data_IF_398314474723
#
_entry.id   IF_398314474723
#
_cell.length_a   1.000
_cell.length_b   1.000
_cell.length_c   1.000
_cell.angle_alpha   90.00
_cell.angle_beta   90.00
_cell.angle_gamma   90.00
#
_symmetry.space_group_name_H-M   'P 1'
#
loop_
_entity.id
_entity.type
_entity.pdbx_description
1 polymer ?
#
# COMPACT_ATOMS: atom_id res chain seq x y z
N UNK A 1 -1.29 15.67 2.77
CA UNK A 1 0.08 16.75 2.88
C UNK A 1 0.79 16.44 4.31
N UNK A 2 0.52 16.01 4.97
CA UNK A 2 1.30 15.58 5.93
C UNK A 2 2.56 14.29 5.64
N UNK A 3 1.75 13.66 5.07
CA UNK A 3 2.49 12.63 4.58
C UNK A 3 4.09 12.84 3.55
N UNK A 4 3.38 13.59 2.79
CA UNK A 4 4.40 14.06 1.79
C UNK A 4 5.73 14.98 2.56
N UNK A 5 5.63 15.61 3.82
CA UNK A 5 6.25 16.13 4.30
C UNK A 5 7.02 15.17 5.30
N UNK A 6 6.58 14.58 5.65
CA UNK A 6 7.08 13.26 6.47
C UNK A 6 8.09 12.72 5.50
N UNK A 7 7.39 12.51 4.41
CA UNK A 7 9.02 11.65 3.34
C UNK A 7 9.48 12.69 3.16
N UNK A 8 9.53 13.63 2.95
CA UNK A 8 10.70 14.69 2.21
C UNK A 8 11.73 14.67 3.63
N UNK A 9 11.17 14.97 4.23
CA UNK A 9 11.70 15.30 5.76
C UNK A 9 12.80 13.93 5.95
N UNK A 10 12.45 12.31 5.53
CA UNK A 10 13.31 11.21 5.52
C UNK A 10 13.88 10.55 4.77
N UNK A 11 13.34 11.89 3.39
CA UNK A 11 14.84 11.39 2.35
C UNK A 11 15.82 12.51 2.94
N UNK A 12 15.44 13.94 2.82
CA UNK A 12 16.28 15.01 3.15
C UNK A 12 17.33 14.18 4.41
N UNK A 13 16.71 13.63 5.58
CA UNK A 13 17.20 12.84 6.67
C UNK A 13 18.41 11.54 5.56
N UNK A 14 18.08 11.06 5.07
CA UNK A 14 19.59 10.39 4.63
C UNK A 14 18.78 8.83 4.22
N UNK A 15 17.30 8.59 4.47
CA UNK A 15 16.79 7.56 4.06
C UNK A 15 16.97 6.90 3.00
N UNK A 16 17.10 5.96 2.49
CA UNK A 16 17.14 5.43 1.19
C UNK A 16 16.26 4.39 0.45
N UNK A 17 14.93 4.63 1.67
CA UNK A 17 13.39 4.15 1.47
C UNK A 17 12.71 4.68 1.88
N UNK A 18 11.42 4.95 1.37
CA UNK A 18 10.60 5.46 1.85
C UNK A 18 8.88 4.95 1.51
N UNK A 19 7.90 5.02 2.56
CA UNK A 19 7.04 4.17 2.11
C UNK A 19 5.87 5.34 2.07
N UNK A 20 4.65 5.64 1.08
CA UNK A 20 3.60 6.57 1.18
C UNK A 20 2.22 5.72 0.98
N UNK A 21 1.60 6.05 2.17
CA UNK A 21 0.21 5.78 2.22
C UNK A 21 -0.99 6.30 1.58
N UNK A 22 -1.32 6.18 0.30
CA UNK A 22 -2.38 7.10 -0.17
C UNK A 22 -3.91 6.31 0.23
N UNK A 23 -4.02 5.18 0.74
CA UNK A 23 -4.84 4.20 -0.16
C UNK A 23 -6.01 4.72 0.92
N UNK A 24 -6.12 5.21 1.55
CA UNK A 24 -7.47 6.13 2.06
C UNK A 24 -7.89 7.40 1.71
N UNK A 25 -7.54 7.84 0.39
CA UNK A 25 -8.07 8.67 -0.37
C UNK A 25 -8.28 7.72 -1.69
N UNK A 26 -9.19 8.74 -2.77
CA UNK A 26 -9.26 8.01 -3.89
C UNK A 26 -8.33 7.26 -4.82
N UNK A 27 -8.79 6.83 -6.09
CA UNK A 27 -7.66 5.89 -6.69
C UNK A 27 -6.52 7.46 -7.08
N UNK A 28 -7.15 8.30 -7.94
CA UNK A 28 -6.92 9.44 -8.26
C UNK A 28 -5.92 10.15 -7.60
N UNK A 29 -6.59 10.50 -6.18
CA UNK A 29 -5.83 11.33 -5.21
C UNK A 29 -4.61 10.35 -5.06
N UNK A 30 -4.60 8.87 -4.56
CA UNK A 30 -3.67 7.91 -4.18
C UNK A 30 -2.59 8.47 -5.33
N UNK A 31 -2.85 8.48 -6.78
CA UNK A 31 -1.92 8.35 -7.79
C UNK A 31 -0.97 9.95 -7.80
N UNK A 32 -2.03 10.84 -7.26
CA UNK A 32 -1.02 12.15 -7.73
C UNK A 32 0.09 12.52 -6.41
N UNK A 33 -0.69 11.95 -5.01
CA UNK A 33 0.01 12.01 -3.57
C UNK A 33 1.14 10.82 -3.87
N UNK A 34 1.44 9.97 -4.08
CA UNK A 34 2.23 8.69 -4.70
C UNK A 34 3.46 9.44 -5.52
N UNK A 35 3.06 10.15 -6.67
CA UNK A 35 3.87 10.50 -7.70
C UNK A 35 4.46 11.94 -7.35
N UNK A 36 3.71 12.50 -6.15
CA UNK A 36 4.94 13.26 -6.01
C UNK A 36 5.68 13.14 -4.66
N UNK A 37 5.57 11.87 -4.09
CA UNK A 37 6.86 11.57 -3.56
C UNK A 37 7.77 10.65 -4.17
N UNK A 38 7.17 10.37 -5.23
CA UNK A 38 8.44 9.24 -6.12
C UNK A 38 8.98 10.32 -6.88
N UNK A 39 8.79 11.24 -7.46
CA UNK A 39 9.22 12.25 -8.32
C UNK A 39 10.64 12.77 -7.38
N UNK A 40 10.15 13.66 -6.21
CA UNK A 40 10.99 14.09 -5.19
C UNK A 40 12.15 12.47 -4.46
N UNK A 41 11.63 11.51 -4.12
CA UNK A 41 12.92 10.46 -3.98
C UNK A 41 13.49 10.00 -5.34
N UNK A 42 13.02 9.67 -6.35
CA UNK A 42 14.08 9.38 -7.17
C UNK A 42 14.95 10.12 -7.90
N UNK A 43 14.64 11.33 -8.23
CA UNK A 43 15.99 12.63 -8.04
C UNK A 43 17.00 12.63 -7.18
N UNK A 44 17.07 12.08 -5.88
CA UNK A 44 17.51 11.60 -4.47
C UNK A 44 18.31 10.30 -4.15
N UNK A 45 18.28 9.42 -5.45
CA UNK A 45 18.23 7.83 -5.24
C UNK A 45 17.67 7.05 -4.23
N UNK A 46 16.36 7.40 -3.81
CA UNK A 46 15.50 6.75 -2.49
C UNK A 46 14.59 5.77 -3.64
N UNK A 47 14.57 4.78 -2.99
CA UNK A 47 13.30 4.06 -3.52
C UNK A 47 11.92 4.10 -2.51
N UNK A 48 10.70 4.14 -3.08
CA UNK A 48 9.24 4.23 -2.62
C UNK A 48 8.88 3.16 -2.54
N UNK A 49 7.89 2.55 -1.76
CA UNK A 49 6.78 2.02 -1.48
C UNK A 49 5.86 2.48 -1.62
N UNK A 50 4.41 2.34 -2.45
CA UNK A 50 3.28 2.62 -2.69
C UNK A 50 2.09 1.56 -2.20
N UNK A 51 1.28 2.19 -1.01
CA UNK A 51 0.49 1.35 -1.11
C UNK A 51 -1.41 1.27 -1.80
N UNK A 52 -2.38 0.01 -1.94
CA UNK A 52 -3.24 -0.07 -2.84
C UNK A 52 -4.23 -0.60 -2.04
N UNK A 53 -5.37 -0.22 -1.69
CA UNK A 53 -6.38 -0.90 -0.88
C UNK A 53 -6.63 -0.61 0.81
N UNK A 54 -7.16 -0.44 1.53
CA UNK A 54 -7.18 -0.37 2.80
C UNK A 54 -7.14 -1.62 3.59
N UNK A 55 -6.17 -1.44 4.20
CA UNK A 55 -5.97 -2.73 5.38
C UNK A 55 -6.63 -2.86 6.49
N UNK A 56 -7.53 -3.78 7.01
CA UNK A 56 -8.01 -3.74 8.27
C UNK A 56 -7.60 -2.97 9.59
N UNK A 57 -7.56 -2.25 10.53
CA UNK A 57 -7.14 -1.46 11.38
C UNK A 57 -8.06 -1.17 12.73
N UNK A 58 -7.63 -1.08 13.83
CA UNK A 58 -8.26 -1.24 15.02
C UNK A 58 -8.93 0.18 15.10
N UNK A 59 -9.01 0.88 13.92
CA UNK A 59 -9.77 1.87 14.14
C UNK A 59 -10.81 2.27 13.47
N UNK A 60 -11.00 1.04 12.46
CA UNK A 60 -12.54 0.23 11.65
C UNK A 60 -13.65 -0.28 12.43
N UNK A 61 -13.80 0.60 13.61
CA UNK A 61 -14.65 -0.34 14.34
C UNK A 61 -16.26 -0.21 13.61
N UNK A 62 -15.99 0.27 12.37
CA UNK A 62 -17.42 0.33 12.09
C UNK A 62 -18.06 -0.90 10.80
N UNK A 63 -17.05 -1.28 10.02
CA UNK A 63 -17.45 -2.37 9.16
C UNK A 63 -16.27 -3.23 8.83
N UNK A 64 -16.14 -4.40 9.57
CA UNK A 64 -15.53 -5.06 8.87
C UNK A 64 -16.07 -5.73 6.93
N UNK A 65 -16.74 -5.13 6.96
CA UNK A 65 -17.78 -5.53 5.55
C UNK A 65 -17.05 -4.90 4.20
N UNK A 66 -16.71 -3.67 5.15
CA UNK A 66 -16.40 -2.89 3.96
C UNK A 66 -14.76 -2.50 3.83
N UNK A 67 -13.93 -3.46 3.73
CA UNK A 67 -12.49 -3.71 4.08
C UNK A 67 -12.30 -3.51 1.62
N UNK A 68 -11.49 -2.41 1.71
CA UNK A 68 -11.13 -2.19 0.22
C UNK A 68 -9.93 -2.99 -0.20
N UNK A 69 -10.20 -4.57 -0.36
CA UNK A 69 -9.26 -4.75 -1.01
C UNK A 69 -8.52 -4.53 -2.60
N UNK A 70 -7.52 -4.47 -2.53
CA UNK A 70 -6.73 -3.92 -3.62
C UNK A 70 -6.97 -4.75 -5.41
N UNK A 71 -7.59 -3.88 -5.66
CA UNK A 71 -8.61 -4.53 -7.08
C UNK A 71 -7.05 -4.59 -8.08
N UNK A 72 -7.07 -6.22 -8.67
CA UNK A 72 -5.97 -6.08 -9.30
C UNK A 72 -5.96 -5.58 -10.81
N UNK A 73 -6.93 -5.00 -11.64
CA UNK A 73 -6.76 -3.91 -12.70
C UNK A 73 -7.04 -2.65 -12.05
N UNK A 74 -6.23 -2.63 -10.49
CA UNK A 74 -5.60 -0.77 -10.75
C UNK A 74 -4.25 -0.75 -10.44
N UNK A 75 -3.71 -2.08 -10.40
CA UNK A 75 -2.68 -2.10 -9.86
C UNK A 75 -1.42 -1.83 -11.01
N UNK A 76 -1.68 -1.93 -12.10
CA UNK A 76 -0.77 -1.97 -13.16
C UNK A 76 -1.03 -0.60 -13.90
N UNK A 77 -2.12 0.44 -13.27
CA UNK A 77 -1.95 1.35 -13.70
C UNK A 77 -1.75 2.63 -12.55
N UNK A 78 -1.57 2.00 -11.51
CA UNK A 78 -1.04 2.86 -10.42
C UNK A 78 0.53 2.77 -10.45
N UNK A 79 1.40 1.34 -10.40
CA UNK A 79 2.32 1.36 -10.90
C UNK A 79 2.52 2.17 -12.14
N UNK A 80 2.35 2.03 -12.96
CA UNK A 80 2.93 2.89 -14.32
C UNK A 80 2.49 4.53 -14.35
N UNK A 81 1.80 4.94 -13.40
CA UNK A 81 1.50 6.35 -13.04
C UNK A 81 2.51 7.05 -12.27
N UNK A 82 2.94 6.27 -11.27
CA UNK A 82 3.40 7.06 -10.21
C UNK A 82 5.31 6.28 -9.92
N UNK A 83 5.05 5.20 -10.71
CA UNK A 83 6.86 5.23 -10.61
C UNK A 83 7.31 4.53 -9.83
N UNK A 84 6.39 3.96 -8.32
CA UNK A 84 6.97 3.29 -7.44
C UNK A 84 7.89 1.93 -7.67
N UNK A 85 8.79 1.92 -6.56
CA UNK A 85 9.26 0.79 -6.70
C UNK A 85 9.02 -0.49 -6.32
N UNK A 86 7.81 -0.40 -4.96
CA UNK A 86 7.26 -1.84 -4.37
C UNK A 86 6.13 -1.29 -4.32
N UNK A 87 4.72 -1.88 -4.48
CA UNK A 87 3.61 -2.14 -4.14
C UNK A 87 3.37 -2.82 -2.52
N UNK A 88 2.41 -2.31 -1.68
CA UNK A 88 1.84 -3.32 -0.59
C UNK A 88 0.40 -2.87 -0.98
N UNK A 89 -0.07 -4.34 -1.08
CA UNK A 89 -1.61 -4.44 -1.58
C UNK A 89 -2.41 -5.19 0.09
N UNK A 90 -3.60 -4.53 -0.34
CA UNK A 90 -4.88 -5.14 0.76
C UNK A 90 -5.65 -7.02 0.35
N UNK A 91 -5.51 -7.38 1.06
CA UNK A 91 -5.94 -8.96 0.57
C UNK A 91 -6.63 -9.09 2.13
N UNK A 92 -6.73 -8.73 2.85
CA UNK A 92 -7.52 -9.08 3.81
C UNK A 92 -6.32 -9.20 4.94
N UNK A 93 -5.35 -8.77 5.07
CA UNK A 93 -4.72 -8.59 6.45
C UNK A 93 -4.83 -7.40 7.22
N UNK A 94 -4.32 -7.33 8.57
CA UNK A 94 -4.37 -6.18 9.32
C UNK A 94 -2.81 -5.81 9.59
N UNK A 95 -3.71 -4.33 10.37
CA UNK A 95 -1.68 -3.74 10.54
C UNK A 95 -1.91 -4.23 12.32
N UNK A 96 -0.75 -4.19 12.94
CA UNK A 96 -0.39 -4.14 14.48
C UNK A 96 -1.59 -5.05 15.26
N UNK A 97 -2.07 -4.60 16.23
CA UNK A 97 -2.71 -5.35 17.37
C UNK A 97 -3.77 -5.71 16.71
N UNK A 98 -4.41 -5.58 15.98
CA UNK A 98 -5.58 -5.81 15.32
C UNK A 98 -5.56 -7.27 14.98
N UNK A 99 -6.57 -7.86 16.37
CA UNK A 99 -6.92 -9.58 16.36
C UNK A 99 -8.32 -9.66 15.99
N UNK A 100 -8.03 -10.89 15.12
CA UNK A 100 -9.70 -11.23 15.00
C UNK A 100 -10.24 -12.24 15.86
N UNK A 101 -11.99 -12.44 16.10
CA UNK A 101 -11.94 -12.58 16.87
C UNK A 101 -11.55 -14.54 17.17
N UNK A 102 -11.38 -14.89 18.67
CA UNK A 102 -11.06 -16.24 18.50
C UNK A 102 -12.49 -17.60 17.64
N UNK A 103 -12.13 -17.99 16.61
CA UNK A 103 -12.40 -18.90 16.02
C UNK A 103 -13.18 -18.60 14.54
N UNK A 104 -12.57 -16.84 14.42
CA UNK A 104 -12.98 -16.85 13.15
C UNK A 104 -11.41 -16.47 12.56
N UNK A 105 -11.63 -17.30 11.16
CA UNK A 105 -10.09 -17.52 10.09
C UNK A 105 -10.71 -16.38 9.33
N UNK A 106 -9.35 -15.31 9.28
CA UNK A 106 -9.43 -14.71 7.86
C UNK A 106 -9.30 -14.96 7.10
N UNK A 107 -9.89 -14.44 5.86
CA UNK A 107 -10.48 -15.29 4.51
C UNK A 107 -9.19 -14.10 3.87
N UNK A 108 -7.70 -15.05 3.50
CA UNK A 108 -7.23 -14.00 2.67
C UNK A 108 -7.08 -14.07 0.98
N UNK A 109 -7.75 -12.98 0.59
CA UNK A 109 -7.61 -13.33 -1.10
C UNK A 109 -6.26 -13.37 -1.71
N UNK A 110 -5.82 -14.98 -1.82
CA UNK A 110 -4.65 -14.63 -2.43
C UNK A 110 -4.99 -15.03 -4.03
N UNK A 111 -6.16 -15.06 -4.66
CA UNK A 111 -6.67 -14.74 -5.72
C UNK A 111 -6.37 -13.16 -6.89
N UNK A 112 -6.42 -12.69 -5.43
CA UNK A 112 -5.97 -11.01 -5.79
C UNK A 112 -4.67 -11.08 -5.95
N UNK A 113 -3.57 -11.50 -4.85
CA UNK A 113 -2.14 -11.71 -5.01
C UNK A 113 -1.80 -12.15 -6.43
N UNK A 114 -2.41 -13.54 -6.74
CA UNK A 114 -2.18 -14.16 -7.65
C UNK A 114 -1.94 -13.41 -9.17
N UNK A 115 -3.30 -12.75 -9.17
CA UNK A 115 -4.24 -11.92 -10.23
C UNK A 115 -2.71 -10.90 -10.67
N UNK A 116 -2.08 -10.26 -9.46
CA UNK A 116 -1.40 -8.49 -9.38
C UNK A 116 -0.07 -9.39 -9.71
N UNK A 117 0.55 -10.88 -9.49
CA UNK A 117 1.78 -11.09 -10.02
C UNK A 117 1.96 -11.78 -11.04
N UNK A 118 0.46 -12.21 -11.65
CA UNK A 118 0.47 -11.72 -13.07
C UNK A 118 0.61 -10.65 -13.68
N UNK A 119 0.16 -9.77 -13.64
CA UNK A 119 0.06 -8.53 -14.10
C UNK A 119 1.35 -7.90 -14.03
N UNK A 120 2.02 -8.21 -12.86
CA UNK A 120 3.40 -7.22 -12.24
C UNK A 120 4.25 -8.29 -12.50
N UNK A 121 4.81 -9.02 -13.14
CA UNK A 121 5.85 -10.42 -13.07
C UNK A 121 7.45 -9.52 -12.74
N UNK A 122 7.74 -9.89 -11.77
CA UNK A 122 9.14 -9.52 -10.88
C UNK A 122 8.85 -8.39 -10.42
N UNK A 123 7.67 -7.68 -10.01
CA UNK A 123 8.01 -6.80 -9.31
C UNK A 123 6.89 -6.83 -8.09
N UNK A 124 7.83 -6.28 -6.90
CA UNK A 124 8.20 -6.29 -5.68
C UNK A 124 6.65 -5.50 -5.08
N UNK A 125 5.80 -7.12 -4.42
CA UNK A 125 4.98 -7.04 -3.58
C UNK A 125 4.45 -7.10 -2.69
N UNK A 126 4.29 -6.54 -1.45
CA UNK A 126 4.69 -6.78 0.03
C UNK A 126 2.92 -6.73 0.23
N UNK A 127 2.92 -7.65 1.85
CA UNK A 127 1.92 -7.40 2.17
C UNK A 127 2.08 -6.86 3.77
N UNK A 128 1.49 -6.30 4.41
CA UNK A 128 1.89 -5.72 5.46
C UNK A 128 0.50 -6.91 6.47
N UNK A 129 1.18 -6.61 7.44
CA UNK A 129 0.13 -7.48 8.96
C UNK A 129 0.19 -9.35 8.23
N UNK A 130 0.65 -10.03 7.65
CA UNK A 130 0.03 -11.30 6.88
C UNK A 130 1.24 -12.22 7.98
N UNK A 131 1.99 -11.86 8.84
CA UNK A 131 2.04 -12.17 9.80
C UNK A 131 1.31 -11.80 11.25
N UNK A 132 0.72 -13.09 11.98
CA UNK A 132 0.40 -12.77 12.87
C UNK A 132 0.92 -13.53 14.01
#
# INVERSE_FOLDING_TARGET
MEQILKCKSCIDGGFTSVMIDGSQYSFKENIELTKKVVDYAHERGVVVEGELGQLAGVEDDVNVEHHSYTKPEEVEEFVSKTGVDSLAIAIGTSHGAFKFKPGTKPQLRFDILEEVSKRLPEFPIVLHGALS
#
